data_IF_056113215575
#
_entry.id   IF_056113215575
#
_cell.length_a   1.000
_cell.length_b   1.000
_cell.length_c   1.000
_cell.angle_alpha   90.00
_cell.angle_beta   90.00
_cell.angle_gamma   90.00
#
_symmetry.space_group_name_H-M   'P 1'
#
loop_
_entity.id
_entity.type
_entity.pdbx_description
1 polymer ?
#
# COMPACT_ATOMS: atom_id res chain seq x y z
N UNK A 1 -1.51 -6.91 17.43
CA UNK A 1 -1.96 -8.10 16.46
C UNK A 1 -1.44 -9.12 16.70
N UNK A 2 -2.38 -10.16 16.52
CA UNK A 2 -1.56 -11.20 16.37
C UNK A 2 -0.98 -11.97 14.88
N UNK A 3 -0.61 -13.02 14.76
CA UNK A 3 0.59 -13.79 13.62
C UNK A 3 -1.35 -13.78 13.00
N UNK A 4 -1.88 -14.56 13.65
CA UNK A 4 -3.22 -15.30 13.23
C UNK A 4 -4.56 -13.95 13.02
N UNK A 5 -4.53 -13.40 13.43
CA UNK A 5 -5.24 -12.21 13.47
C UNK A 5 -4.98 -11.16 11.64
N UNK A 6 -3.68 -11.41 11.76
CA UNK A 6 -3.18 -10.66 10.78
C UNK A 6 -3.44 -11.48 9.77
N UNK A 7 -3.30 -12.62 9.53
CA UNK A 7 -3.44 -13.60 8.27
C UNK A 7 -5.12 -13.95 8.12
N UNK A 8 -6.60 -13.91 8.98
CA UNK A 8 -7.97 -13.71 8.98
C UNK A 8 -8.04 -12.65 8.20
N UNK A 9 -7.23 -11.68 8.64
CA UNK A 9 -7.81 -10.21 7.85
C UNK A 9 -7.19 -10.29 6.29
N UNK A 10 -6.13 -10.29 5.67
CA UNK A 10 -5.47 -10.91 4.52
C UNK A 10 -6.49 -11.68 3.56
N UNK A 11 -7.16 -13.00 4.67
CA UNK A 11 -7.31 -14.07 3.96
C UNK A 11 -9.21 -13.48 3.84
N UNK A 12 -9.75 -12.77 5.03
CA UNK A 12 -10.99 -12.16 4.73
C UNK A 12 -10.93 -11.26 3.13
N UNK A 13 -9.83 -10.30 3.05
CA UNK A 13 -9.88 -9.48 1.82
C UNK A 13 -9.98 -10.10 0.82
N UNK A 14 -8.90 -11.91 0.48
CA UNK A 14 -8.85 -11.97 -0.45
C UNK A 14 -9.50 -12.78 -1.05
N UNK A 15 -10.99 -13.44 0.06
CA UNK A 15 -11.96 -14.73 0.06
C UNK A 15 -12.74 -13.53 -0.97
N UNK A 16 -12.83 -11.83 -0.20
CA UNK A 16 -14.28 -11.35 -0.86
C UNK A 16 -13.62 -10.88 -2.29
N UNK A 17 -12.50 -10.76 -2.56
CA UNK A 17 -12.08 -10.30 -4.15
C UNK A 17 -11.69 -11.15 -4.74
N UNK A 18 -12.00 -12.69 -4.87
CA UNK A 18 -11.95 -13.73 -5.58
C UNK A 18 -11.50 -14.85 -5.52
N UNK A 19 -10.44 -14.40 -4.53
CA UNK A 19 -9.17 -15.23 -3.84
C UNK A 19 -10.06 -16.39 -2.79
N UNK A 20 -10.79 -16.83 -2.40
CA UNK A 20 -11.11 -17.64 -1.20
C UNK A 20 -10.03 -18.78 -0.56
N UNK A 21 -9.39 -18.83 -1.48
CA UNK A 21 -8.73 -20.31 -1.09
C UNK A 21 -7.14 -19.66 -0.95
N UNK A 22 -7.16 -18.52 -0.52
CA UNK A 22 -5.81 -18.01 -0.20
C UNK A 22 -5.23 -18.07 1.32
N UNK A 23 -4.11 -18.08 1.60
CA UNK A 23 -3.66 -18.54 2.85
C UNK A 23 -3.64 -16.81 3.70
N UNK A 24 -3.62 -15.67 2.86
CA UNK A 24 -3.92 -14.57 3.12
C UNK A 24 -2.02 -13.88 3.09
N UNK A 25 -1.51 -14.35 4.49
CA UNK A 25 -0.21 -14.35 4.25
C UNK A 25 0.75 -15.50 4.62
N UNK A 26 1.97 -15.63 3.60
CA UNK A 26 2.30 -17.31 3.83
C UNK A 26 3.27 -17.03 4.80
N UNK A 27 4.12 -18.26 5.17
CA UNK A 27 4.93 -18.52 6.43
C UNK A 27 6.14 -17.71 6.47
N UNK A 28 6.50 -16.65 5.54
CA UNK A 28 7.22 -16.04 5.58
C UNK A 28 6.72 -14.42 5.65
N UNK A 29 5.72 -14.49 6.14
CA UNK A 29 4.67 -13.11 6.81
C UNK A 29 4.10 -12.47 5.26
N UNK A 30 4.61 -12.88 4.26
CA UNK A 30 3.98 -11.86 3.14
C UNK A 30 2.80 -12.82 1.98
N UNK A 31 1.97 -11.96 1.47
CA UNK A 31 0.73 -11.70 0.75
C UNK A 31 0.35 -10.41 -0.06
N UNK A 32 -0.69 -11.25 -0.84
CA UNK A 32 -1.08 -9.53 -2.39
C UNK A 32 -1.72 -10.13 -2.41
N UNK A 33 -2.63 -9.40 -3.57
CA UNK A 33 -2.93 -9.78 -4.65
C UNK A 33 -3.13 -8.31 -5.59
N UNK A 34 -3.17 -8.63 -7.44
CA UNK A 34 -3.37 -7.93 -8.13
C UNK A 34 -4.90 -7.21 -8.53
N UNK A 35 -5.65 -6.23 -8.39
CA UNK A 35 -7.05 -6.17 -8.42
C UNK A 35 -7.20 -5.45 -9.47
N UNK A 36 -7.65 -5.36 -10.51
CA UNK A 36 -7.33 -4.90 -12.05
C UNK A 36 -5.94 -4.01 -12.16
N UNK A 37 -5.95 -2.74 -12.48
CA UNK A 37 -4.50 -1.88 -11.96
C UNK A 37 -4.12 -1.81 -11.31
N UNK A 38 -4.97 -1.91 -10.07
CA UNK A 38 -3.86 -1.60 -8.49
C UNK A 38 -3.34 -2.99 -7.67
N UNK A 39 -2.07 -2.68 -7.20
CA UNK A 39 -1.61 -4.31 -6.59
C UNK A 39 -1.44 -3.64 -4.89
N UNK A 40 -2.03 -4.30 -4.25
CA UNK A 40 -1.99 -5.01 -2.87
C UNK A 40 -1.17 -6.00 -1.90
N UNK A 41 -0.13 -5.73 -0.94
CA UNK A 41 1.05 -5.89 -0.63
C UNK A 41 0.67 -6.64 1.04
N UNK A 42 0.61 -7.33 1.61
CA UNK A 42 0.35 -7.50 3.14
C UNK A 42 1.80 -8.25 3.33
N UNK A 43 2.09 -7.03 4.71
CA UNK A 43 3.22 -7.74 5.59
C UNK A 43 3.13 -7.78 6.69
N UNK A 44 3.48 -9.08 7.53
CA UNK A 44 3.79 -8.81 9.22
C UNK A 44 5.06 -8.85 9.92
N UNK A 45 5.15 -7.82 10.70
CA UNK A 45 6.18 -7.69 11.22
C UNK A 45 6.12 -8.04 12.39
N UNK A 46 6.60 -9.37 12.99
CA UNK A 46 6.78 -9.85 13.92
C UNK A 46 7.56 -9.25 15.39
N UNK A 47 8.45 -8.30 14.92
CA UNK A 47 8.86 -7.67 16.44
C UNK A 47 7.76 -6.41 17.04
N UNK A 48 6.71 -6.00 15.75
CA UNK A 48 6.09 -5.13 15.77
C UNK A 48 4.53 -5.69 16.41
N UNK A 49 4.15 -6.63 16.10
CA UNK A 49 3.30 -7.60 16.20
C UNK A 49 2.06 -6.41 15.13
N UNK A 50 2.89 -6.42 13.90
CA UNK A 50 1.76 -5.30 13.20
C UNK A 50 1.75 -5.91 11.57
N UNK A 51 0.24 -5.68 11.02
CA UNK A 51 0.16 -6.20 9.89
C UNK A 51 0.18 -4.72 9.15
N UNK A 52 0.93 -4.57 8.05
CA UNK A 52 1.41 -3.84 7.11
C UNK A 52 1.05 -4.14 5.67
N UNK A 53 -0.06 -3.28 5.34
CA UNK A 53 -0.50 -2.98 3.81
C UNK A 53 -0.42 -2.03 2.95
N UNK A 54 0.27 -2.41 1.98
CA UNK A 54 1.23 -1.53 0.78
C UNK A 54 0.35 -1.55 -0.57
N UNK A 55 -0.25 -0.46 -0.76
CA UNK A 55 -0.80 -0.18 -2.23
C UNK A 55 0.48 0.24 -3.17
N UNK A 56 0.96 -0.46 -4.29
CA UNK A 56 1.69 0.59 -5.65
C UNK A 56 0.84 1.71 -5.91
N UNK A 57 1.81 2.43 -5.69
CA UNK A 57 1.78 3.99 -6.76
C UNK A 57 2.62 3.57 -7.43
N UNK A 58 3.96 3.67 -7.46
CA UNK A 58 4.93 3.27 -8.54
C UNK A 58 6.23 2.51 -8.73
N UNK A 59 7.13 1.68 -9.71
CA UNK A 59 7.48 0.96 -9.49
C UNK A 59 9.21 1.86 -10.21
N UNK A 60 10.08 2.28 -9.69
CA UNK A 60 10.96 2.78 -10.24
C UNK A 60 12.08 2.10 -10.84
N UNK A 61 12.46 2.40 -12.05
CA UNK A 61 13.68 1.08 -12.97
C UNK A 61 14.66 1.47 -12.22
N UNK A 62 14.95 2.94 -11.94
CA UNK A 62 16.38 3.65 -11.45
C UNK A 62 16.01 4.39 -9.95
N UNK A 63 17.54 4.24 -9.11
CA UNK A 63 17.14 5.64 -8.25
C UNK A 63 16.10 6.78 -8.32
N UNK A 64 15.12 6.88 -7.69
CA UNK A 64 14.18 7.89 -8.08
C UNK A 64 14.97 9.15 -8.15
N UNK A 65 14.61 10.33 -9.18
CA UNK A 65 15.62 11.54 -9.24
C UNK A 65 15.68 12.36 -7.91
N UNK A 66 16.86 13.16 -7.59
CA UNK A 66 16.64 14.05 -6.23
C UNK A 66 15.34 14.68 -6.09
N UNK A 67 14.06 15.40 -5.37
CA UNK A 67 12.84 15.98 -5.38
C UNK A 67 11.60 14.94 -6.01
N UNK A 68 11.95 13.69 -6.32
CA UNK A 68 10.43 13.04 -6.45
C UNK A 68 9.74 12.32 -5.61
N UNK A 69 10.84 11.50 -4.24
CA UNK A 69 10.30 11.32 -3.02
C UNK A 69 9.92 12.35 -2.41
N UNK A 70 10.23 13.69 -2.29
CA UNK A 70 9.93 14.75 -1.33
C UNK A 70 8.92 15.15 -2.12
N UNK A 71 8.56 15.58 -3.58
CA UNK A 71 7.48 15.66 -4.17
C UNK A 71 6.30 15.03 -3.97
N UNK A 72 6.42 13.55 -3.65
CA UNK A 72 5.26 12.58 -2.89
C UNK A 72 4.72 12.95 -1.49
N UNK A 73 5.83 13.47 -0.61
CA UNK A 73 5.57 13.61 0.59
C UNK A 73 5.23 14.71 0.70
N UNK A 74 5.40 16.03 0.15
CA UNK A 74 4.79 17.09 -0.08
C UNK A 74 2.86 17.65 -0.95
N UNK A 75 2.77 16.46 -1.40
CA UNK A 75 1.49 16.33 -1.93
C UNK A 75 0.61 15.32 -1.10
N UNK A 76 0.91 14.61 0.27
CA UNK A 76 0.44 14.25 1.16
C UNK A 76 0.33 15.33 2.80
N UNK A 77 1.39 16.23 2.43
CA UNK A 77 1.08 17.06 3.59
C UNK A 77 0.43 17.87 3.41
N UNK A 78 0.02 18.30 2.08
CA UNK A 78 -1.14 19.47 1.12
C UNK A 78 -2.16 18.46 1.67
N UNK A 79 -2.32 17.16 1.77
CA UNK A 79 -3.64 16.50 2.48
C UNK A 79 -4.51 15.96 1.02
N UNK A 80 -3.55 15.53 -0.08
CA UNK A 80 -4.02 14.74 -1.01
C UNK A 80 -4.64 13.60 -0.47
N UNK A 81 -5.65 13.22 -0.83
CA UNK A 81 -6.20 11.87 -0.37
C UNK A 81 -5.35 10.51 -0.55
N UNK A 82 -4.70 9.86 1.05
CA UNK A 82 -4.16 9.02 0.59
C UNK A 82 -4.95 7.40 0.85
N UNK A 83 -6.15 7.20 0.80
CA UNK A 83 -6.96 6.48 1.44
C UNK A 83 -6.70 5.69 2.73
N UNK A 84 -6.37 6.59 3.83
CA UNK A 84 -6.05 6.09 5.11
C UNK A 84 -4.43 5.33 5.27
N UNK A 85 -3.36 5.57 3.90
CA UNK A 85 -2.13 5.03 4.11
C UNK A 85 -1.05 6.72 4.11
N UNK A 86 -0.07 6.34 4.61
CA UNK A 86 0.84 7.09 4.13
C UNK A 86 2.07 6.63 3.05
N UNK A 87 2.57 7.96 2.28
CA UNK A 87 3.86 7.41 1.28
C UNK A 87 4.55 7.05 2.03
N UNK A 88 4.88 5.90 1.19
CA UNK A 88 6.58 5.03 1.80
C UNK A 88 7.16 4.71 0.49
N UNK A 89 8.27 4.54 0.43
CA UNK A 89 9.29 4.48 -0.24
C UNK A 89 10.38 3.01 0.54
N UNK A 90 10.24 1.74 -0.36
CA UNK A 90 11.01 0.74 -0.27
C UNK A 90 12.49 0.70 -1.15
N UNK A 91 13.60 0.79 -0.69
CA UNK A 91 14.77 1.23 -1.71
C UNK A 91 14.90 0.04 -1.94
N UNK A 92 15.07 -1.33 -1.55
CA UNK A 92 15.46 -2.83 -1.64
C UNK A 92 14.80 -3.08 -3.28
N UNK A 93 13.34 -2.92 -3.17
CA UNK A 93 12.55 -3.17 -4.53
C UNK A 93 12.63 -1.86 -5.24
N UNK A 94 12.96 -0.69 -5.23
CA UNK A 94 12.42 0.93 -5.91
C UNK A 94 11.44 0.76 -5.74
N UNK A 95 10.29 1.14 -5.07
CA UNK A 95 8.89 0.94 -5.45
C UNK A 95 8.90 1.74 -4.18
N UNK A 96 7.02 2.57 -4.53
CA UNK A 96 6.74 3.67 -3.64
C UNK A 96 5.30 3.19 -3.69
N UNK A 97 4.36 3.49 -2.70
CA UNK A 97 3.61 2.71 -2.02
C UNK A 97 2.88 4.04 -1.08
N UNK A 98 1.34 3.35 -1.17
CA UNK A 98 0.37 4.09 0.13
C UNK A 98 1.03 2.81 1.10
N UNK A 99 1.26 2.85 1.69
CA UNK A 99 1.48 2.21 3.36
C UNK A 99 0.44 2.18 4.72
N UNK A 100 0.04 1.36 5.27
CA UNK A 100 -1.47 1.57 6.37
C UNK A 100 -0.49 0.04 7.18
N UNK A 101 -0.27 0.53 8.57
CA UNK A 101 -0.09 -0.19 9.21
C UNK A 101 -1.23 -0.53 10.42
N UNK A 102 -1.22 -1.44 10.84
CA UNK A 102 -2.67 -2.26 11.57
C UNK A 102 -1.51 -2.91 13.48
N UNK A 103 -1.91 -2.35 14.11
CA UNK A 103 -1.01 -2.82 15.39
C UNK A 103 -2.12 -3.49 16.49
N UNK A 104 -3.41 -3.35 15.68
CA UNK A 104 -4.87 -3.98 16.41
C UNK A 104 -5.94 -4.26 15.00
N UNK A 105 -6.19 -5.64 15.41
CA UNK A 105 -7.16 -6.17 14.45
C UNK A 105 -8.43 -5.50 14.70
N UNK A 106 -8.95 -4.41 13.29
CA UNK A 106 -10.10 -4.15 12.97
C UNK A 106 -11.32 -4.87 12.39
N UNK A 107 -12.30 -4.74 12.47
CA UNK A 107 -13.25 -5.71 11.88
C UNK A 107 -13.29 -5.39 10.47
N UNK A 108 -13.43 -7.11 10.24
CA UNK A 108 -13.33 -7.27 8.80
C UNK A 108 -13.69 -6.61 7.55
N UNK A 109 -15.34 -6.12 7.68
CA UNK A 109 -16.08 -5.08 6.89
C UNK A 109 -15.21 -3.83 7.28
N UNK A 110 -14.68 -3.42 8.04
CA UNK A 110 -13.69 -1.53 7.83
C UNK A 110 -12.77 -1.90 7.49
N UNK A 111 -11.88 -2.93 7.46
CA UNK A 111 -10.54 -3.93 6.81
C UNK A 111 -10.86 -3.83 5.61
N UNK A 112 -11.72 -4.70 5.15
CA UNK A 112 -11.82 -4.70 3.71
C UNK A 112 -12.59 -3.15 2.84
N UNK A 113 -12.90 -1.97 3.58
CA UNK A 113 -13.26 -0.58 3.00
C UNK A 113 -12.20 0.36 3.30
N UNK A 114 -10.86 -0.02 4.22
CA UNK A 114 -10.03 0.44 4.16
C UNK A 114 -8.81 0.09 3.04
N UNK A 115 -8.86 -1.78 2.46
CA UNK A 115 -7.95 -1.86 1.80
C UNK A 115 -8.50 -1.13 0.15
N UNK A 116 -9.63 -0.82 0.11
CA UNK A 116 -10.11 -0.81 -1.14
C UNK A 116 -10.44 0.63 -1.47
N UNK A 117 -10.17 1.25 -0.50
CA UNK A 117 -9.97 2.91 -0.33
C UNK A 117 -8.22 3.11 -0.44
N UNK A 118 -7.48 2.54 0.02
CA UNK A 118 -5.94 2.35 -0.22
C UNK A 118 -5.50 2.36 -1.65
N UNK A 119 -6.08 1.15 -2.31
CA UNK A 119 -6.02 0.92 -3.74
C UNK A 119 -6.23 1.77 -4.64
N UNK A 120 -7.63 2.22 -4.81
CA UNK A 120 -8.22 3.49 -5.86
C UNK A 120 -7.14 4.48 -5.36
N UNK A 121 -6.71 5.04 -3.90
CA UNK A 121 -5.64 5.93 -3.71
C UNK A 121 -4.89 6.05 -4.45
N UNK A 122 -4.16 4.73 -4.58
CA UNK A 122 -2.69 4.41 -5.19
C UNK A 122 -2.84 4.54 -6.82
N UNK A 123 -4.05 4.26 -7.10
CA UNK A 123 -4.36 4.31 -8.61
C UNK A 123 -4.05 6.03 -9.02
N UNK A 124 -5.02 6.95 -8.67
CA UNK A 124 -4.86 7.77 -8.53
C UNK A 124 -3.76 8.52 -7.96
N UNK A 125 -2.78 8.32 -7.19
CA UNK A 125 -1.32 8.58 -6.91
C UNK A 125 -0.50 8.31 -8.25
N UNK A 126 -0.67 6.70 -8.46
CA UNK A 126 0.00 6.62 -9.55
C UNK A 126 -0.36 7.42 -10.96
N UNK A 127 -0.96 7.66 -11.47
CA UNK A 127 -1.40 8.62 -12.50
C UNK A 127 -0.62 9.91 -12.08
N UNK A 128 -2.08 11.02 -11.77
CA UNK A 128 -2.44 12.16 -11.28
C UNK A 128 -1.54 13.07 -10.63
N UNK A 129 -1.07 11.98 -9.43
CA UNK A 129 0.22 12.91 -8.17
C UNK A 129 1.81 12.86 -9.40
N UNK A 130 1.54 11.61 -9.75
CA UNK A 130 3.17 11.41 -10.20
C UNK A 130 3.07 12.30 -11.46
N UNK A 131 2.14 12.52 -12.44
CA UNK A 131 2.54 13.61 -13.21
C UNK A 131 2.83 14.92 -12.60
N UNK A 132 1.61 15.66 -11.60
CA UNK A 132 2.24 16.82 -11.06
C UNK A 132 3.56 16.77 -10.31
N UNK A 133 3.88 15.94 -9.94
CA UNK A 133 5.44 15.75 -9.08
C UNK A 133 6.48 15.77 -10.44
N UNK A 134 6.34 14.74 -10.98
CA UNK A 134 7.09 14.93 -12.37
C UNK A 134 7.34 16.57 -13.33
N UNK A 135 5.84 17.15 -13.33
CA UNK A 135 5.77 18.27 -13.93
C UNK A 135 6.81 19.43 -13.03
N UNK A 136 6.50 19.38 -11.78
CA UNK A 136 7.31 20.65 -10.73
C UNK A 136 8.58 19.83 -10.75
N UNK A 137 9.43 18.82 -11.03
CA UNK A 137 10.71 18.05 -10.79
C UNK A 137 11.51 18.50 -12.09
N UNK A 138 11.17 18.47 -13.09
CA UNK A 138 11.31 18.16 -14.75
C UNK A 138 11.14 19.31 -14.91
N UNK A 139 10.03 20.34 -14.78
CA UNK A 139 10.05 21.65 -15.29
C UNK A 139 9.61 21.61 -16.70
N UNK A 140 8.70 20.76 -17.15
CA UNK A 140 7.58 20.54 -18.66
C UNK A 140 6.77 21.80 -18.15
#
# INVERSE_FOLDING_TARGET
MTREEAQMLAQAFLAANGNPNSVGINPQGFGGVALGDAQLYFEWHDKEQALECSALIHRFRDTPKPGILEGFQEEQKKGTDTGGGTVDFEPENKSLFLSRTYTTAPQIPIFNDDMKRLMKASLEWSSTVLNRVADRVFGR
#
